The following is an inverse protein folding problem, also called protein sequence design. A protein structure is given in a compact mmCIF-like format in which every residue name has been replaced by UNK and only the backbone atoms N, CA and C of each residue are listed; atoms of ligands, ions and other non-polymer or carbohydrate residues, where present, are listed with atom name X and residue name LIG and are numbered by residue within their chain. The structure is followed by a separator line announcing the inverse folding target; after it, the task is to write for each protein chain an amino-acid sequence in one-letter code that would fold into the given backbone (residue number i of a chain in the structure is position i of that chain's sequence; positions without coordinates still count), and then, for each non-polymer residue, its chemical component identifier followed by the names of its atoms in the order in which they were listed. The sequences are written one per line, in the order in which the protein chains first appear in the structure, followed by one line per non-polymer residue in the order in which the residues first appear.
data_IF_252160744518
#
_entry.id   IF_252160744518
#
_cell.length_a   1.000
_cell.length_b   1.000
_cell.length_c   1.000
_cell.angle_alpha   90.00
_cell.angle_beta   90.00
_cell.angle_gamma   90.00
#
_symmetry.space_group_name_H-M   'P 1'
#
loop_
_entity.id
_entity.type
_entity.pdbx_description
1 polymer ?
#
# COMPACT_ATOMS: atom_id res chain seq x y z
N UNK A 1 -1.56 8.08 -29.42
CA UNK A 1 -1.16 7.52 -28.12
C UNK A 1 -1.68 8.18 -26.60
N UNK A 2 -1.64 9.68 -26.83
CA UNK A 2 -1.99 10.48 -25.38
C UNK A 2 -3.33 10.27 -25.13
N UNK A 3 -4.27 10.19 -25.39
CA UNK A 3 -5.56 10.07 -24.99
C UNK A 3 -5.81 8.62 -24.27
N UNK A 4 -5.04 7.77 -24.80
CA UNK A 4 -4.99 6.11 -24.52
C UNK A 4 -4.58 6.30 -22.74
N UNK A 5 -3.15 7.13 -22.70
CA UNK A 5 -3.12 6.83 -21.50
C UNK A 5 -3.71 7.73 -20.73
N UNK A 6 -4.24 9.06 -20.76
CA UNK A 6 -5.28 9.48 -20.10
C UNK A 6 -6.88 8.58 -19.62
N UNK A 7 -6.65 7.69 -20.48
CA UNK A 7 -7.96 6.47 -19.89
C UNK A 7 -8.12 6.05 -19.00
N UNK A 8 -6.57 5.52 -19.54
CA UNK A 8 -5.68 4.35 -18.28
C UNK A 8 -5.59 4.94 -16.94
N UNK A 9 -4.72 6.22 -16.96
CA UNK A 9 -5.22 6.99 -15.75
C UNK A 9 -6.16 7.69 -14.76
N UNK A 10 -7.15 7.74 -15.62
CA UNK A 10 -8.45 8.22 -14.69
C UNK A 10 -9.17 6.76 -14.29
N UNK A 11 -8.76 5.73 -14.98
CA UNK A 11 -9.61 4.38 -14.57
C UNK A 11 -8.75 3.92 -13.70
N UNK A 12 -7.94 3.75 -13.64
CA UNK A 12 -7.05 3.58 -12.11
C UNK A 12 -6.89 4.66 -11.24
N UNK A 13 -7.30 5.58 -11.58
CA UNK A 13 -7.22 6.88 -10.02
C UNK A 13 -8.85 6.08 -9.66
N UNK A 14 -9.68 6.39 -10.15
CA UNK A 14 -10.92 5.71 -9.85
C UNK A 14 -11.36 4.36 -9.15
N UNK A 15 -10.68 3.60 -9.79
CA UNK A 15 -10.23 2.51 -9.03
C UNK A 15 -9.61 2.22 -7.45
N UNK A 16 -8.55 3.13 -7.43
CA UNK A 16 -8.01 3.51 -6.12
C UNK A 16 -8.89 4.44 -4.94
N UNK A 17 -9.60 5.22 -5.82
CA UNK A 17 -10.61 6.04 -4.70
C UNK A 17 -11.47 4.62 -4.50
N UNK A 18 -12.14 4.27 -5.33
CA UNK A 18 -13.05 3.14 -4.62
C UNK A 18 -12.20 1.89 -3.45
N UNK A 19 -10.93 1.67 -3.74
CA UNK A 19 -10.31 1.02 -2.53
C UNK A 19 -10.37 1.45 -1.74
N UNK A 20 -9.78 2.57 -1.49
CA UNK A 20 -9.56 3.30 -0.32
C UNK A 20 -11.01 3.46 0.29
N UNK A 21 -12.05 3.57 -0.41
CA UNK A 21 -13.54 4.05 -0.28
C UNK A 21 -13.93 3.26 0.92
N UNK A 22 -13.37 1.90 0.15
CA UNK A 22 -14.42 0.49 0.70
C UNK A 22 -13.49 0.44 2.02
N UNK A 23 -11.98 0.39 2.02
CA UNK A 23 -11.83 0.08 3.51
C UNK A 23 -11.49 0.76 4.15
N UNK A 24 -11.64 1.98 3.93
CA UNK A 24 -12.35 3.01 5.25
C UNK A 24 -13.71 2.45 5.75
N UNK A 25 -14.43 2.23 4.77
CA UNK A 25 -16.03 2.19 5.55
C UNK A 25 -16.00 0.77 5.99
N UNK A 26 -15.11 -0.27 5.90
CA UNK A 26 -14.87 -1.60 6.07
C UNK A 26 -14.13 -1.13 7.66
N UNK A 27 -13.17 -0.44 7.89
CA UNK A 27 -12.92 0.02 9.23
C UNK A 27 -13.98 0.83 10.15
N UNK A 28 -14.37 1.50 9.41
CA UNK A 28 -15.28 2.52 10.54
C UNK A 28 -16.97 1.30 10.89
N UNK A 29 -17.32 0.27 9.84
CA UNK A 29 -18.25 -0.72 10.09
C UNK A 29 -17.68 -1.00 11.34
N UNK A 30 -16.60 -1.90 11.67
CA UNK A 30 -15.98 -2.86 12.14
C UNK A 30 -16.21 -1.87 13.81
N UNK A 31 -15.51 -0.89 13.57
CA UNK A 31 -15.86 -0.09 15.12
C UNK A 31 -16.89 0.24 15.18
N UNK A 32 -17.98 0.33 14.28
CA UNK A 32 -19.45 0.47 14.72
C UNK A 32 -20.05 -0.90 15.60
N UNK A 33 -19.40 -2.31 15.21
CA UNK A 33 -19.73 -2.97 15.35
C UNK A 33 -18.70 -2.97 17.12
N UNK A 34 -18.12 -3.18 16.92
CA UNK A 34 -17.57 -3.29 18.37
C UNK A 34 -18.33 -2.62 19.83
N UNK A 35 -18.40 -1.03 18.82
CA UNK A 35 -19.41 -0.07 20.07
C UNK A 35 -20.67 -1.21 20.29
N UNK A 36 -21.46 -1.52 19.33
CA UNK A 36 -22.74 -1.73 19.38
C UNK A 36 -21.90 -3.80 20.16
N UNK A 37 -21.53 -4.28 19.94
CA UNK A 37 -21.16 -5.64 21.43
C UNK A 37 -20.82 -4.88 22.32
N UNK A 38 -20.52 -3.44 22.80
CA UNK A 38 -20.46 -2.99 23.97
C UNK A 38 -21.47 -2.61 24.59
N UNK A 39 -23.13 -2.71 23.95
CA UNK A 39 -24.16 -2.21 24.96
C UNK A 39 -24.41 -1.17 23.96
N UNK A 40 -23.95 -0.21 23.00
CA UNK A 40 -24.53 1.11 22.61
C UNK A 40 -25.12 0.85 21.37
N UNK A 41 -26.08 1.76 21.15
CA UNK A 41 -27.17 1.64 20.46
C UNK A 41 -26.44 1.92 18.83
N UNK A 42 -26.80 1.24 17.69
CA UNK A 42 -26.47 0.81 16.26
C UNK A 42 -26.03 2.82 15.95
N UNK A 43 -27.03 3.66 15.79
CA UNK A 43 -26.77 5.14 15.42
C UNK A 43 -25.79 5.89 16.44
N UNK A 44 -25.55 5.31 17.45
CA UNK A 44 -24.60 5.96 18.45
C UNK A 44 -23.36 5.05 18.41
N UNK A 45 -23.27 4.28 17.78
CA UNK A 45 -21.80 3.34 17.82
C UNK A 45 -21.13 3.86 16.18
N UNK A 46 -22.43 4.38 15.66
CA UNK A 46 -21.30 4.89 14.41
C UNK A 46 -20.98 6.67 14.42
N UNK A 47 -21.77 7.04 15.40
CA UNK A 47 -21.26 8.46 15.18
C UNK A 47 -20.24 8.37 16.13
N UNK A 48 -20.09 7.38 17.23
CA UNK A 48 -18.70 6.73 17.92
C UNK A 48 -17.44 6.41 16.96
N UNK A 49 -17.58 5.57 16.20
CA UNK A 49 -17.08 4.88 15.08
C UNK A 49 -16.56 6.38 14.28
N UNK A 50 -16.93 6.88 13.66
CA UNK A 50 -16.41 8.32 12.74
C UNK A 50 -16.16 9.48 13.83
N UNK A 51 -16.34 9.33 14.42
CA UNK A 51 -15.57 10.70 15.87
C UNK A 51 -14.51 10.17 15.85
N UNK A 52 -14.13 8.81 16.04
CA UNK A 52 -13.40 8.48 16.94
C UNK A 52 -12.06 8.26 15.52
N UNK A 53 -12.55 7.61 13.94
CA UNK A 53 -11.79 7.81 12.89
C UNK A 53 -11.62 9.23 12.66
N UNK A 54 -12.07 10.25 13.01
CA UNK A 54 -11.89 11.71 12.69
C UNK A 54 -12.11 12.19 11.34
N UNK A 55 -11.50 13.10 10.55
CA UNK A 55 -11.37 13.35 9.51
C UNK A 55 -10.93 12.42 8.11
N UNK A 56 -12.27 11.47 7.90
CA UNK A 56 -12.49 10.48 7.15
C UNK A 56 -11.75 10.87 5.31
N UNK A 57 -12.25 12.22 5.15
CA UNK A 57 -12.18 13.10 4.19
C UNK A 57 -10.68 13.16 3.61
N UNK A 58 -9.92 14.40 4.77
CA UNK A 58 -8.21 14.06 4.97
C UNK A 58 -7.33 12.57 4.85
N UNK A 59 -7.92 11.90 5.34
CA UNK A 59 -6.87 10.44 5.53
C UNK A 59 -7.58 9.64 3.96
N UNK A 60 -8.88 9.64 3.29
CA UNK A 60 -8.88 9.31 2.08
C UNK A 60 -7.48 10.47 0.84
N UNK A 61 -8.08 11.55 0.92
CA UNK A 61 -7.07 12.09 -0.10
C UNK A 61 -5.52 11.91 0.20
N UNK A 62 -4.81 11.73 1.66
CA UNK A 62 -3.81 11.29 1.56
C UNK A 62 -3.42 9.66 0.99
N UNK A 63 -4.43 8.89 1.23
CA UNK A 63 -4.45 7.50 0.87
C UNK A 63 -4.30 7.59 -0.67
N UNK A 64 -5.09 7.93 -1.18
CA UNK A 64 -4.85 8.42 -3.33
C UNK A 64 -4.04 9.35 -3.51
N UNK A 65 -3.30 9.79 -2.77
CA UNK A 65 -2.23 10.58 -2.73
C UNK A 65 -0.57 10.11 -3.29
N UNK A 66 -0.94 8.82 -1.86
CA UNK A 66 0.60 8.12 -1.67
C UNK A 66 0.21 6.96 -2.79
N UNK A 67 -0.64 6.48 -2.71
CA UNK A 67 -0.97 5.11 -3.78
C UNK A 67 -0.68 5.84 -4.90
N UNK A 68 -1.26 6.98 -5.73
CA UNK A 68 -1.08 7.48 -7.51
C UNK A 68 0.53 7.74 -7.08
N UNK A 69 1.64 7.87 -5.93
CA UNK A 69 3.00 8.54 -6.58
C UNK A 69 4.03 6.84 -6.60
N UNK A 70 3.60 6.01 -5.84
CA UNK A 70 4.38 4.39 -5.73
C UNK A 70 4.09 3.92 -7.18
N UNK A 71 3.16 3.90 -8.05
CA UNK A 71 2.35 3.15 -9.13
C UNK A 71 3.51 3.43 -10.49
N UNK A 72 3.41 4.90 -10.59
CA UNK A 72 3.74 5.65 -11.85
C UNK A 72 5.06 5.00 -11.57
N UNK A 73 6.05 5.04 -10.58
CA UNK A 73 7.70 4.48 -10.95
C UNK A 73 7.59 3.38 -10.93
N UNK A 74 7.16 2.40 -10.23
CA UNK A 74 6.99 0.69 -10.52
C UNK A 74 6.37 0.61 -12.47
N UNK A 75 5.88 0.96 -12.68
CA UNK A 75 5.37 1.00 -13.95
C UNK A 75 6.61 1.45 -15.10
N UNK A 76 7.04 2.72 -14.84
CA UNK A 76 8.05 3.26 -15.62
C UNK A 76 9.34 1.95 -15.65
N UNK A 77 9.58 1.60 -14.98
CA UNK A 77 10.99 1.03 -14.03
C UNK A 77 10.75 -0.87 -14.75
N UNK A 78 9.42 -1.31 -14.63
CA UNK A 78 9.40 -2.27 -14.80
C UNK A 78 8.89 -2.27 -16.82
N UNK A 79 8.55 -1.27 -17.32
CA UNK A 79 8.81 -1.00 -18.75
C UNK A 79 9.82 -0.84 -19.32
N UNK A 80 10.83 0.24 -18.68
CA UNK A 80 12.41 0.06 -18.77
C UNK A 80 13.11 -1.33 -18.71
N UNK A 81 12.84 -1.93 -17.94
CA UNK A 81 13.45 -3.16 -17.62
C UNK A 81 13.46 -4.51 -19.01
N UNK A 82 11.88 -4.39 -19.32
CA UNK A 82 11.00 -5.46 -20.21
C UNK A 82 11.78 -4.45 -21.59
N UNK A 83 12.26 -3.47 -22.49
CA UNK A 83 12.81 -2.91 -23.34
C UNK A 83 13.76 -3.47 -23.14
N UNK A 84 14.88 -3.21 -21.96
CA UNK A 84 16.03 -3.76 -22.13
C UNK A 84 16.69 -5.07 -21.66
N UNK A 85 15.43 -6.47 -21.83
CA UNK A 85 15.50 -7.22 -21.98
C UNK A 85 15.17 -8.02 -23.46
N UNK A 86 13.74 -6.97 -24.10
CA UNK A 86 13.42 -7.38 -25.48
C UNK A 86 15.12 -6.88 -26.41
N UNK A 87 15.32 -6.04 -26.15
CA UNK A 87 16.30 -5.24 -26.99
C UNK A 87 17.82 -6.54 -26.36
N UNK A 88 17.50 -6.46 -25.14
CA UNK A 88 18.88 -8.07 -25.31
C UNK A 88 19.37 -9.37 -25.98
N UNK A 89 17.70 -9.92 -26.09
CA UNK A 89 17.12 -10.69 -26.86
C UNK A 89 17.29 -10.62 -28.10
N UNK A 90 16.96 -9.27 -28.55
CA UNK A 90 17.31 -9.24 -30.15
C UNK A 90 18.78 -8.96 -30.86
N UNK A 91 18.99 -8.38 -29.78
CA UNK A 91 20.61 -8.27 -30.04
C UNK A 91 21.42 -9.71 -29.94
N UNK A 92 21.32 -10.34 -28.89
CA UNK A 92 21.61 -11.93 -29.40
C UNK A 92 20.80 -12.47 -30.11
N UNK A 93 20.09 -12.48 -31.09
CA UNK A 93 19.32 -13.54 -31.95
C UNK A 93 19.75 -13.29 -33.32
N UNK A 94 19.85 -11.45 -33.55
CA UNK A 94 20.45 -10.91 -34.54
C UNK A 94 22.39 -11.17 -35.04
N UNK A 95 22.90 -11.64 -33.60
CA UNK A 95 24.41 -11.40 -33.76
C UNK A 95 25.16 -12.49 -34.00
N UNK A 96 25.19 -12.60 -35.60
CA UNK A 96 26.27 -14.05 -35.61
C UNK A 96 27.56 -13.80 -35.00
N UNK A 97 28.42 -12.38 -34.35
CA UNK A 97 29.71 -12.32 -33.72
C UNK A 97 29.57 -12.51 -32.58
N UNK A 98 30.28 -13.29 -32.20
CA UNK A 98 31.06 -13.83 -30.52
C UNK A 98 30.87 -12.49 -29.72
N UNK A 99 31.42 -11.79 -29.90
CA UNK A 99 31.30 -9.83 -28.98
C UNK A 99 30.63 -9.57 -28.98
N UNK A 100 29.30 -9.19 -29.51
CA UNK A 100 28.24 -8.84 -29.30
C UNK A 100 27.17 -9.86 -28.79
N UNK A 101 27.51 -11.02 -28.75
CA UNK A 101 26.37 -11.92 -27.67
C UNK A 101 26.77 -11.79 -26.35
N UNK A 102 28.02 -11.16 -26.23
CA UNK A 102 28.10 -11.19 -25.02
C UNK A 102 27.55 -9.70 -23.94
N UNK A 103 27.46 -8.50 -24.99
CA UNK A 103 26.74 -7.48 -24.46
C UNK A 103 25.10 -7.95 -24.16
N UNK A 104 24.24 -8.61 -25.31
CA UNK A 104 23.01 -8.69 -25.42
C UNK A 104 22.84 -10.10 -24.06
N UNK A 105 23.75 -10.72 -23.78
CA UNK A 105 23.78 -11.69 -22.72
C UNK A 105 23.67 -10.72 -21.31
N UNK A 106 24.69 -9.91 -21.20
CA UNK A 106 24.22 -8.96 -20.44
C UNK A 106 23.43 -8.19 -20.33
N UNK A 107 22.87 -7.77 -21.09
CA UNK A 107 21.54 -6.43 -21.21
C UNK A 107 20.37 -7.64 -20.50
N UNK A 108 20.16 -9.10 -21.24
CA UNK A 108 19.16 -9.67 -20.98
C UNK A 108 19.46 -9.92 -19.46
N UNK A 109 20.54 -10.54 -18.88
CA UNK A 109 20.64 -10.92 -17.13
C UNK A 109 20.11 -9.40 -16.45
N UNK A 110 20.12 -8.09 -16.65
CA UNK A 110 20.27 -6.73 -15.92
C UNK A 110 18.91 -6.56 -15.98
N UNK A 111 18.12 -6.77 -17.13
CA UNK A 111 16.76 -6.74 -17.67
C UNK A 111 15.78 -7.81 -17.02
N UNK A 112 16.18 -9.07 -16.84
CA UNK A 112 15.60 -10.26 -16.36
C UNK A 112 15.74 -9.99 -14.84
N UNK A 113 16.62 -9.78 -13.91
CA UNK A 113 17.00 -9.09 -12.46
C UNK A 113 16.25 -7.81 -12.35
N UNK A 114 16.49 -7.18 -13.17
CA UNK A 114 15.24 -5.94 -13.37
C UNK A 114 13.88 -6.16 -12.62
N UNK A 115 13.03 -6.95 -13.44
CA UNK A 115 12.28 -7.41 -13.36
C UNK A 115 11.32 -8.33 -11.93
N UNK A 116 12.53 -9.06 -11.85
CA UNK A 116 12.50 -10.32 -10.34
C UNK A 116 12.41 -8.84 -9.26
N UNK A 117 13.57 -8.31 -9.32
CA UNK A 117 13.21 -7.13 -8.35
C UNK A 117 11.80 -6.50 -8.28
N UNK A 118 11.75 -5.93 -8.97
CA UNK A 118 10.20 -5.33 -9.40
C UNK A 118 9.21 -6.19 -8.81
N UNK A 119 8.70 -7.31 -9.24
CA UNK A 119 8.24 -8.36 -8.94
C UNK A 119 7.85 -9.10 -7.38
N UNK A 120 9.71 -9.07 -6.73
CA UNK A 120 9.47 -9.55 -5.36
C UNK A 120 9.38 -8.34 -4.09
N UNK A 121 9.96 -6.83 -5.01
CA UNK A 121 9.41 -6.32 -4.21
C UNK A 121 7.61 -6.20 -4.15
N UNK A 122 6.73 -6.12 -5.12
CA UNK A 122 5.80 -6.26 -5.52
C UNK A 122 5.00 -7.29 -4.76
N UNK A 123 5.26 -8.53 -4.91
CA UNK A 123 4.93 -9.93 -3.96
C UNK A 123 5.19 -9.75 -2.28
N UNK A 124 6.30 -8.98 -1.92
CA UNK A 124 6.31 -8.57 -0.75
C UNK A 124 5.78 -7.61 0.38
N UNK A 125 5.05 -6.71 -0.86
CA UNK A 125 4.06 -6.16 -0.46
C UNK A 125 2.56 -6.47 -0.23
N UNK A 126 2.45 -7.57 -1.20
CA UNK A 126 1.34 -8.16 -0.55
C UNK A 126 1.09 -9.35 0.38
N UNK A 127 2.32 -9.76 0.85
CA UNK A 127 2.57 -10.60 1.51
C UNK A 127 2.11 -9.52 3.67
N UNK A 128 2.78 -8.38 3.06
CA UNK A 128 2.53 -7.58 4.34
C UNK A 128 1.42 -6.93 4.26
N UNK A 129 0.83 -6.82 3.61
CA UNK A 129 -0.96 -6.49 3.08
C UNK A 129 -1.79 -7.11 3.76
N UNK A 130 -1.41 -8.66 3.54
CA UNK A 130 -2.27 -9.96 3.68
C UNK A 130 -2.17 -10.54 4.70
N UNK A 131 -1.30 -9.80 6.04
CA UNK A 131 -1.07 -9.85 7.19
C UNK A 131 -2.19 -9.49 7.91
N UNK A 132 -3.24 -9.23 7.51
CA UNK A 132 -4.23 -9.12 8.95
C UNK A 132 -4.42 -9.93 9.67
N UNK A 133 -3.83 -9.77 10.69
CA UNK A 133 -3.82 -10.06 11.81
C UNK A 133 -2.38 -11.33 11.90
N UNK A 134 -1.53 -11.01 11.69
CA UNK A 134 0.12 -11.05 12.36
C UNK A 134 -0.43 -10.32 13.94
N UNK A 135 -0.78 -11.21 14.35
CA UNK A 135 -0.59 -11.36 16.06
C UNK A 135 0.74 -11.27 16.53
N UNK A 136 1.70 -10.81 15.96
CA UNK A 136 2.68 -10.45 16.98
C UNK A 136 2.74 -10.48 18.25
N UNK A 137 2.59 -11.06 19.12
CA UNK A 137 2.83 -11.35 20.47
C UNK A 137 3.39 -9.31 21.35
N UNK A 138 2.71 -8.44 19.92
CA UNK A 138 2.93 -6.69 20.65
C UNK A 138 1.56 -6.41 21.33
N UNK A 139 1.15 -6.92 22.74
CA UNK A 139 -0.33 -6.68 22.95
C UNK A 139 0.08 -5.67 23.85
N UNK A 140 1.74 -5.09 23.70
CA UNK A 140 1.89 -4.01 24.20
C UNK A 140 2.34 -2.90 23.21
N UNK A 141 1.61 -2.69 22.24
CA UNK A 141 1.91 -1.69 21.22
C UNK A 141 2.11 -0.13 21.95
N UNK A 142 3.34 0.81 22.04
CA UNK A 142 3.21 1.89 23.00
C UNK A 142 2.02 3.32 22.36
N UNK A 143 1.86 2.81 21.76
CA UNK A 143 0.62 3.29 20.68
C UNK A 143 -1.08 2.38 20.49
N UNK A 144 -1.00 1.28 21.17
CA UNK A 144 -2.42 1.34 21.49
C UNK A 144 -2.86 1.75 22.92
N UNK A 145 -4.21 1.66 22.95
CA UNK A 145 -4.80 2.18 24.43
C UNK A 145 -4.73 1.18 25.43
N UNK A 146 -4.90 1.64 26.80
CA UNK A 146 -4.77 0.55 27.52
C UNK A 146 -6.21 0.11 27.96
N UNK A 147 -6.65 -0.56 28.95
CA UNK A 147 -7.73 -1.03 29.52
C UNK A 147 -8.71 0.22 29.51
N UNK A 148 -8.20 0.85 30.10
CA UNK A 148 -9.32 1.97 30.36
C UNK A 148 -9.11 2.81 29.50
N UNK A 149 -8.64 2.78 28.31
CA UNK A 149 -8.92 3.42 27.08
C UNK A 149 -8.30 4.72 26.86
N UNK A 150 -6.82 4.77 27.85
CA UNK A 150 -6.16 5.96 27.35
C UNK A 150 -5.46 5.73 26.70
N UNK A 151 -5.05 7.09 25.61
CA UNK A 151 -4.37 7.09 24.97
C UNK A 151 -2.48 7.51 25.33
N UNK A 152 -1.39 7.01 24.80
CA UNK A 152 -0.09 6.97 25.54
C UNK A 152 0.29 8.78 26.08
N UNK A 153 -0.28 10.01 24.84
CA UNK A 153 -0.09 10.86 26.29
C UNK A 153 -0.68 11.16 27.59
N UNK A 154 -1.65 10.30 27.64
CA UNK A 154 -2.97 10.69 28.70
C UNK A 154 -2.06 9.36 29.79
N UNK A 155 -1.67 9.01 29.48
CA UNK A 155 -0.73 7.81 30.24
C UNK A 155 0.48 8.50 30.93
N UNK A 156 1.22 9.44 29.97
CA UNK A 156 2.25 9.87 30.51
C UNK A 156 1.94 11.24 31.20
N UNK A 157 1.11 11.57 31.15
CA UNK A 157 0.55 12.96 31.99
C UNK A 157 0.11 12.46 33.62
N UNK A 158 -0.77 11.12 33.31
CA UNK A 158 -1.33 10.57 34.93
C UNK A 158 -0.05 10.40 36.00
N UNK A 159 1.12 10.08 35.43
CA UNK A 159 2.21 9.47 36.09
C UNK A 159 2.98 11.12 36.38
N UNK A 160 2.80 12.08 35.95
CA UNK A 160 3.61 13.21 36.38
C UNK A 160 2.07 14.03 37.75
N UNK A 161 0.92 13.90 37.06
CA UNK A 161 -0.37 14.42 38.22
C UNK A 161 -0.11 13.06 39.48
N UNK A 162 0.52 12.38 39.71
CA UNK A 162 0.67 11.52 41.05
C UNK A 162 1.99 11.25 41.73
N UNK A 163 2.77 12.59 41.47
CA UNK A 163 3.64 12.64 42.15
C UNK A 163 3.51 13.76 43.06
#
# INVERSE_FOLDING_TARGET
MKNFLELISRSRKASIENEVHEELQFHIDTQASDYTSLGITPEESRVLAEARFGDVERIRSECIRISTRNTLLTWVLTFVFLMSLVVGLLVRALSTEVNVTRVGTVMTMIGGLGILLVYAKRAGSMVLTQSGSVRLGLDNSPVSFDEQGRTPFERVKSWQEGQ
#
